data_IF_190721055579
#
_entry.id   IF_190721055579
#
_cell.length_a   1.000
_cell.length_b   1.000
_cell.length_c   1.000
_cell.angle_alpha   90.00
_cell.angle_beta   90.00
_cell.angle_gamma   90.00
#
_symmetry.space_group_name_H-M   'P 1'
#
loop_
_entity.id
_entity.type
_entity.pdbx_description
1 polymer ?
#
# COMPACT_ATOMS: atom_id res chain seq x y z
N UNK A 1 -66.63 4.50 0.12
CA UNK A 1 -65.02 4.52 0.39
C UNK A 1 -64.48 4.39 -1.06
N UNK A 2 -63.94 2.85 -1.61
CA UNK A 2 -63.47 2.73 -2.89
C UNK A 2 -64.40 2.88 -4.21
N UNK A 3 -65.68 2.85 -3.93
CA UNK A 3 -66.22 3.26 -4.96
C UNK A 3 -66.73 4.93 -5.54
N UNK A 4 -66.39 5.35 -4.39
CA UNK A 4 -66.81 6.98 -4.33
C UNK A 4 -65.43 7.44 -4.87
N UNK A 5 -64.10 6.80 -4.56
CA UNK A 5 -63.17 7.43 -4.90
C UNK A 5 -62.75 7.47 -6.17
N UNK A 6 -63.29 5.92 -6.95
CA UNK A 6 -63.51 5.85 -8.29
C UNK A 6 -64.08 7.02 -9.04
N UNK A 7 -65.64 7.03 -8.93
CA UNK A 7 -66.22 8.33 -8.98
C UNK A 7 -65.60 9.83 -8.96
N UNK A 8 -65.14 9.75 -8.13
CA UNK A 8 -64.73 11.34 -8.23
C UNK A 8 -63.14 11.19 -8.91
N UNK A 9 -62.64 10.65 -8.79
CA UNK A 9 -61.33 10.37 -9.64
C UNK A 9 -62.18 10.23 -11.29
N UNK A 10 -63.13 9.88 -11.52
CA UNK A 10 -63.61 9.84 -13.09
C UNK A 10 -63.52 10.91 -12.67
N UNK A 11 -64.60 11.87 -12.45
CA UNK A 11 -64.98 13.32 -11.96
C UNK A 11 -63.97 14.21 -12.71
N UNK A 12 -63.30 13.81 -11.60
CA UNK A 12 -62.03 15.19 -11.99
C UNK A 12 -61.13 14.77 -13.33
N UNK A 13 -61.02 13.79 -13.75
CA UNK A 13 -60.65 13.47 -14.86
C UNK A 13 -61.21 14.09 -15.93
N UNK A 14 -62.20 13.52 -16.06
CA UNK A 14 -63.12 14.09 -16.89
C UNK A 14 -63.21 15.84 -17.30
N UNK A 15 -62.95 16.82 -15.93
CA UNK A 15 -63.43 17.87 -16.01
C UNK A 15 -65.19 18.48 -16.27
N UNK A 16 -65.73 17.35 -16.21
CA UNK A 16 -67.18 17.47 -16.80
C UNK A 16 -68.26 17.71 -15.09
N UNK A 17 -68.21 18.21 -14.60
CA UNK A 17 -69.79 18.76 -14.13
C UNK A 17 -70.94 18.54 -14.84
N UNK A 18 -70.86 18.29 -15.85
CA UNK A 18 -71.67 18.60 -17.01
C UNK A 18 -72.42 16.97 -17.67
N UNK A 19 -71.18 15.67 -17.12
CA UNK A 19 -71.24 14.58 -17.77
C UNK A 19 -72.98 14.56 -16.78
N UNK A 20 -74.34 15.52 -17.14
CA UNK A 20 -75.16 15.32 -16.48
C UNK A 20 -75.96 13.84 -15.99
N UNK A 21 -76.06 13.10 -15.30
CA UNK A 21 -77.37 12.91 -15.43
C UNK A 21 -78.68 13.88 -15.48
N UNK A 22 -78.68 15.14 -15.72
CA UNK A 22 -78.87 15.82 -16.39
C UNK A 22 -79.77 16.12 -18.12
N UNK A 23 -78.74 15.24 -19.00
CA UNK A 23 -79.12 15.35 -20.34
C UNK A 23 -80.01 14.38 -20.54
N UNK A 24 -78.99 13.32 -20.21
CA UNK A 24 -80.27 12.14 -20.88
C UNK A 24 -81.76 12.02 -19.90
N UNK A 25 -81.86 12.40 -18.95
CA UNK A 25 -83.01 12.77 -18.12
C UNK A 25 -83.80 13.18 -18.71
N UNK A 26 -83.26 14.79 -19.18
CA UNK A 26 -83.94 16.18 -19.91
C UNK A 26 -84.51 15.03 -21.34
N UNK A 27 -83.56 14.56 -22.22
CA UNK A 27 -83.97 13.88 -23.39
C UNK A 27 -85.26 12.57 -22.82
N UNK A 28 -85.28 11.98 -21.79
CA UNK A 28 -86.13 11.22 -21.59
C UNK A 28 -87.46 11.51 -21.23
N UNK A 29 -87.58 12.90 -20.34
CA UNK A 29 -88.04 13.45 -19.90
C UNK A 29 -89.00 14.24 -21.01
N UNK A 30 -88.44 13.98 -22.15
CA UNK A 30 -89.06 15.21 -23.32
C UNK A 30 -89.66 13.94 -24.07
N UNK A 31 -89.16 13.16 -24.48
CA UNK A 31 -89.74 11.86 -25.22
C UNK A 31 -91.66 11.52 -24.43
N UNK A 32 -91.13 11.75 -22.70
CA UNK A 32 -92.34 11.18 -22.10
C UNK A 32 -93.42 12.20 -22.67
N UNK A 33 -93.07 13.24 -22.03
CA UNK A 33 -93.98 14.74 -22.54
C UNK A 33 -94.44 14.83 -23.93
N UNK A 34 -93.68 14.23 -24.97
CA UNK A 34 -94.16 14.36 -26.55
C UNK A 34 -95.12 13.41 -26.94
N UNK A 35 -94.83 11.51 -26.37
CA UNK A 35 -96.07 10.97 -26.12
C UNK A 35 -96.86 11.08 -25.43
N UNK A 36 -97.17 11.84 -24.33
CA UNK A 36 -98.37 12.10 -23.75
C UNK A 36 -99.28 13.35 -24.51
N UNK A 37 -98.49 13.87 -24.96
CA UNK A 37 -99.00 15.14 -26.16
C UNK A 37 -99.41 14.63 -27.32
N UNK A 38 -98.85 13.41 -28.19
CA UNK A 38 -99.50 12.51 -28.62
C UNK A 38 -100.61 11.90 -28.71
N UNK A 39 -100.94 11.30 -27.20
CA UNK A 39 -101.85 10.55 -26.83
C UNK A 39 -103.28 11.73 -26.74
N UNK A 40 -102.83 12.76 -26.58
CA UNK A 40 -104.52 14.11 -26.37
C UNK A 40 -104.51 14.30 -27.87
N UNK A 41 -106.02 13.60 -28.22
CA UNK A 41 -106.34 14.26 -29.01
C UNK A 41 -106.83 15.90 -28.95
N UNK A 42 -106.74 16.69 -27.83
CA UNK A 42 -107.06 18.11 -27.53
C UNK A 42 -105.83 19.45 -27.99
N UNK A 43 -104.50 17.98 -27.88
CA UNK A 43 -103.12 19.35 -28.26
C UNK A 43 -103.21 19.55 -29.64
N UNK A 44 -102.67 20.72 -29.97
CA UNK A 44 -102.28 21.60 -31.22
C UNK A 44 -101.39 20.84 -31.84
N UNK A 45 -101.63 20.17 -33.13
CA UNK A 45 -100.41 19.93 -33.81
C UNK A 45 -99.24 20.50 -33.88
N UNK A 46 -99.26 21.78 -34.14
CA UNK A 46 -97.98 22.85 -34.00
C UNK A 46 -97.65 22.66 -33.05
N UNK A 47 -97.83 22.37 -31.33
CA UNK A 47 -97.31 22.48 -30.65
C UNK A 47 -96.33 20.84 -30.44
N UNK A 48 -96.93 20.12 -30.83
CA UNK A 48 -96.86 18.81 -30.95
C UNK A 48 -95.22 18.74 -31.92
N UNK A 49 -95.21 19.20 -33.13
CA UNK A 49 -94.08 19.59 -33.93
C UNK A 49 -92.92 20.48 -33.12
N UNK A 50 -93.05 21.43 -32.65
CA UNK A 50 -92.44 21.77 -31.63
C UNK A 50 -91.86 21.05 -30.48
N UNK A 51 -92.82 20.86 -29.79
CA UNK A 51 -91.87 19.35 -29.21
C UNK A 51 -90.80 18.32 -29.48
N UNK A 52 -91.48 17.86 -30.82
CA UNK A 52 -90.77 17.11 -31.69
C UNK A 52 -89.24 18.02 -31.90
N UNK A 53 -89.47 18.68 -32.61
CA UNK A 53 -88.00 19.78 -32.50
C UNK A 53 -87.20 19.89 -31.86
N UNK A 54 -87.56 20.14 -29.99
CA UNK A 54 -86.98 20.40 -28.70
C UNK A 54 -86.63 19.11 -28.93
N UNK A 55 -86.75 18.11 -28.82
CA UNK A 55 -86.73 16.30 -28.22
C UNK A 55 -85.77 15.99 -29.56
N UNK A 56 -85.30 16.44 -30.53
CA UNK A 56 -84.59 16.36 -31.31
C UNK A 56 -83.12 16.90 -30.93
N UNK A 57 -83.03 18.29 -30.90
CA UNK A 57 -82.17 19.18 -30.40
C UNK A 57 -81.61 18.52 -29.24
N UNK A 58 -82.29 18.47 -28.25
CA UNK A 58 -81.82 17.62 -27.09
C UNK A 58 -81.31 16.16 -27.49
N UNK A 59 -81.57 15.46 -28.36
CA UNK A 59 -80.30 14.21 -28.50
C UNK A 59 -79.49 14.48 -29.30
N UNK A 60 -79.38 15.80 -30.18
CA UNK A 60 -78.04 15.91 -30.93
C UNK A 60 -77.13 16.84 -29.99
N UNK A 61 -77.95 17.49 -28.61
CA UNK A 61 -76.84 17.85 -27.41
C UNK A 61 -76.43 16.59 -26.86
N UNK A 62 -77.24 15.76 -26.82
CA UNK A 62 -76.36 14.30 -25.80
C UNK A 62 -75.74 13.51 -26.66
N UNK A 63 -75.72 13.42 -28.13
CA UNK A 63 -74.53 12.79 -28.65
C UNK A 63 -73.31 13.63 -28.93
N UNK A 64 -73.32 15.44 -28.97
CA UNK A 64 -72.27 15.96 -28.92
C UNK A 64 -71.31 15.86 -27.66
N UNK A 65 -71.84 15.65 -26.49
CA UNK A 65 -72.06 15.77 -25.43
C UNK A 65 -70.74 14.10 -25.01
N UNK A 66 -71.64 13.21 -25.54
CA UNK A 66 -71.46 11.61 -25.58
C UNK A 66 -69.70 11.24 -26.32
N UNK A 67 -69.74 12.09 -27.23
CA UNK A 67 -68.58 12.17 -28.42
C UNK A 67 -67.75 12.96 -27.79
N UNK A 68 -67.88 14.11 -26.98
CA UNK A 68 -66.90 14.86 -25.93
C UNK A 68 -65.86 14.18 -25.08
N UNK A 69 -66.92 13.23 -24.09
CA UNK A 69 -66.30 12.20 -23.55
C UNK A 69 -65.33 11.39 -23.82
N UNK A 70 -65.94 10.38 -24.82
CA UNK A 70 -65.21 9.83 -25.42
C UNK A 70 -63.93 10.09 -25.84
N UNK A 71 -63.68 11.31 -26.44
CA UNK A 71 -62.51 11.84 -26.70
C UNK A 71 -61.62 12.17 -25.50
N UNK A 72 -62.58 12.95 -24.65
CA UNK A 72 -61.65 13.14 -23.09
C UNK A 72 -60.74 11.85 -22.72
N UNK A 73 -61.66 10.46 -22.76
CA UNK A 73 -61.49 9.49 -22.25
C UNK A 73 -60.25 9.22 -22.97
N UNK A 74 -60.41 8.90 -24.26
CA UNK A 74 -59.04 8.63 -24.56
C UNK A 74 -57.94 9.47 -24.67
N UNK A 75 -57.76 10.65 -24.37
CA UNK A 75 -56.87 11.58 -24.18
C UNK A 75 -56.24 11.23 -22.97
N UNK A 76 -56.92 11.39 -21.98
CA UNK A 76 -56.55 10.95 -20.03
C UNK A 76 -56.06 9.75 -20.19
N UNK A 77 -56.44 8.35 -21.37
CA UNK A 77 -55.61 7.35 -21.10
C UNK A 77 -54.59 7.34 -21.68
N UNK A 78 -54.22 7.77 -23.14
CA UNK A 78 -52.62 8.52 -23.59
C UNK A 78 -51.74 9.62 -22.67
N UNK A 79 -52.19 10.20 -21.99
CA UNK A 79 -51.80 10.80 -21.20
C UNK A 79 -50.93 9.56 -19.64
N UNK A 80 -51.91 9.01 -19.35
CA UNK A 80 -51.59 8.04 -18.24
C UNK A 80 -50.26 7.31 -18.55
N UNK A 81 -50.32 7.14 -19.38
CA UNK A 81 -49.10 6.40 -19.86
C UNK A 81 -48.21 7.11 -20.49
N UNK A 82 -48.49 7.88 -21.05
CA UNK A 82 -47.02 8.94 -21.39
C UNK A 82 -46.45 9.45 -19.68
N UNK A 83 -47.64 9.42 -18.20
CA UNK A 83 -46.76 9.50 -17.34
C UNK A 83 -46.16 7.90 -16.44
N UNK A 84 -46.84 6.69 -17.12
CA UNK A 84 -46.25 6.00 -16.81
C UNK A 84 -44.62 5.22 -17.19
N UNK A 85 -44.74 5.63 -18.36
CA UNK A 85 -43.04 5.66 -19.34
C UNK A 85 -42.33 7.00 -18.98
N UNK A 86 -42.69 8.24 -18.37
CA UNK A 86 -42.14 9.22 -17.59
C UNK A 86 -41.62 8.47 -15.99
N UNK A 87 -42.33 8.61 -15.40
CA UNK A 87 -42.11 7.80 -14.14
C UNK A 87 -40.85 6.55 -14.33
N UNK A 88 -41.11 5.45 -15.69
CA UNK A 88 -40.03 4.65 -15.28
C UNK A 88 -38.66 5.43 -15.87
N UNK A 89 -38.63 6.12 -16.82
CA UNK A 89 -37.46 6.91 -17.80
C UNK A 89 -37.10 7.68 -15.95
N UNK A 90 -38.01 8.31 -15.45
CA UNK A 90 -36.98 8.97 -14.13
C UNK A 90 -36.86 8.24 -13.06
N UNK A 91 -37.16 6.69 -12.94
CA UNK A 91 -36.54 5.75 -12.02
C UNK A 91 -35.54 5.16 -12.20
N UNK A 92 -35.14 4.75 -13.95
CA UNK A 92 -33.99 4.10 -14.78
C UNK A 92 -33.19 5.25 -14.22
N UNK A 93 -33.07 6.64 -14.36
CA UNK A 93 -32.24 7.93 -14.06
C UNK A 93 -32.03 8.24 -12.41
N UNK A 94 -32.67 7.73 -11.73
CA UNK A 94 -32.39 7.54 -10.56
C UNK A 94 -31.18 6.46 -9.79
N UNK A 95 -31.57 4.86 -10.61
CA UNK A 95 -30.75 4.07 -10.40
C UNK A 95 -29.69 4.18 -10.72
N UNK A 96 -29.42 4.93 -12.43
CA UNK A 96 -27.80 5.23 -12.92
C UNK A 96 -27.39 6.19 -12.00
N UNK A 97 -27.68 7.02 -12.04
CA UNK A 97 -27.26 8.28 -11.21
C UNK A 97 -26.43 7.43 -9.56
N UNK A 98 -27.69 6.41 -9.23
CA UNK A 98 -26.96 6.10 -7.38
C UNK A 98 -25.72 5.02 -7.58
N UNK A 99 -26.25 4.60 -8.88
CA UNK A 99 -24.95 3.71 -9.16
C UNK A 99 -23.16 4.41 -9.35
N UNK A 100 -23.42 5.66 -9.91
CA UNK A 100 -22.53 6.76 -10.43
C UNK A 100 -22.09 6.82 -9.22
N UNK A 101 -22.40 7.40 -7.89
CA UNK A 101 -22.48 7.76 -7.09
C UNK A 101 -21.23 6.86 -6.34
N UNK A 102 -21.66 5.42 -6.00
CA UNK A 102 -20.75 4.33 -5.50
C UNK A 102 -19.55 3.81 -6.18
N UNK A 103 -19.83 4.29 -7.58
CA UNK A 103 -18.70 4.13 -8.22
C UNK A 103 -17.62 5.08 -7.48
N UNK A 104 -18.16 6.63 -7.73
CA UNK A 104 -17.60 7.78 -7.68
C UNK A 104 -16.67 7.97 -6.17
N UNK A 105 -17.52 7.10 -4.78
CA UNK A 105 -17.48 6.89 -4.06
C UNK A 105 -16.49 5.89 -3.49
N UNK A 106 -16.03 4.72 -4.41
CA UNK A 106 -15.04 4.26 -4.57
C UNK A 106 -13.55 4.16 -5.08
N UNK A 107 -13.67 5.15 -6.06
CA UNK A 107 -12.44 5.68 -6.42
C UNK A 107 -12.29 6.93 -5.47
N UNK A 108 -13.37 7.90 -4.53
CA UNK A 108 -12.69 8.69 -3.47
C UNK A 108 -12.12 7.92 -2.80
N UNK A 109 -12.01 6.99 -2.30
CA UNK A 109 -11.50 6.14 -1.21
C UNK A 109 -10.15 5.64 -2.17
N UNK A 110 -9.87 4.99 -3.10
CA UNK A 110 -8.81 4.93 -3.84
C UNK A 110 -7.93 6.55 -3.91
N UNK A 111 -8.05 7.21 -4.42
CA UNK A 111 -7.15 7.89 -4.54
C UNK A 111 -7.39 8.74 -2.93
N UNK A 112 -7.99 8.68 -1.67
CA UNK A 112 -7.39 8.97 -0.60
C UNK A 112 -6.09 7.97 -0.20
N UNK A 113 -6.24 7.06 -0.52
CA UNK A 113 -4.71 6.02 -0.12
C UNK A 113 -3.93 6.18 -0.61
N UNK A 114 -4.03 6.49 -2.36
CA UNK A 114 -2.94 7.00 -2.89
C UNK A 114 -2.02 8.42 -2.64
N UNK A 115 -2.99 9.28 -2.18
CA UNK A 115 -2.45 10.27 -1.37
C UNK A 115 -1.37 10.14 0.13
N UNK A 116 -2.37 9.29 0.89
CA UNK A 116 -1.00 8.87 2.01
C UNK A 116 -0.01 8.16 1.80
N UNK A 117 -0.03 7.04 0.75
CA UNK A 117 0.73 6.89 0.61
C UNK A 117 2.18 7.95 -0.40
N UNK A 118 1.61 8.64 -1.08
CA UNK A 118 2.38 10.11 -1.69
C UNK A 118 3.21 10.83 -0.50
N UNK A 119 1.94 11.37 0.43
CA UNK A 119 2.23 11.73 1.47
C UNK A 119 3.41 11.15 2.55
N UNK A 120 3.32 9.90 2.62
CA UNK A 120 4.43 9.04 3.79
C UNK A 120 5.40 8.61 2.48
N UNK A 121 5.58 8.83 1.36
CA UNK A 121 7.01 9.06 0.36
C UNK A 121 7.23 10.32 0.59
N UNK A 122 7.01 11.18 0.03
CA UNK A 122 7.26 12.06 0.36
C UNK A 122 8.33 12.66 1.98
N UNK A 123 7.64 12.17 2.95
CA UNK A 123 8.09 12.03 4.49
C UNK A 123 9.65 11.54 4.14
N UNK A 124 9.60 10.23 3.86
CA UNK A 124 10.78 9.54 3.86
C UNK A 124 11.48 10.23 2.96
N UNK A 125 11.47 10.82 1.75
CA UNK A 125 11.95 11.14 0.73
C UNK A 125 12.71 12.48 1.54
N UNK A 126 12.11 13.24 2.06
CA UNK A 126 12.95 14.64 2.81
C UNK A 126 13.74 13.99 4.00
N UNK A 127 13.71 13.12 4.49
CA UNK A 127 14.47 12.26 5.54
C UNK A 127 15.73 11.73 4.64
N UNK A 128 15.44 11.06 3.82
CA UNK A 128 16.55 10.24 2.96
C UNK A 128 17.48 11.41 2.49
N UNK A 129 17.21 12.59 2.28
CA UNK A 129 17.50 14.07 1.69
C UNK A 129 18.15 14.34 2.46
N UNK A 130 17.94 14.54 3.61
CA UNK A 130 19.04 15.30 4.87
C UNK A 130 20.52 14.49 4.64
N UNK A 131 20.14 13.23 4.12
CA UNK A 131 21.41 12.13 4.91
C UNK A 131 22.07 12.75 3.45
N UNK A 132 23.58 12.35 3.82
CA UNK A 132 24.42 12.83 2.79
C UNK A 132 24.78 11.54 1.98
N UNK A 133 25.04 11.76 0.06
CA UNK A 133 25.26 11.83 -0.83
C UNK A 133 25.88 9.84 -0.49
N UNK A 134 25.21 9.06 -1.32
CA UNK A 134 25.98 7.63 -1.45
C UNK A 134 27.01 7.77 -1.56
N UNK A 135 27.86 8.60 -2.50
CA UNK A 135 29.07 8.67 -2.94
C UNK A 135 29.88 9.15 -2.23
N UNK A 136 29.42 10.41 -1.48
CA UNK A 136 30.02 11.07 -0.02
C UNK A 136 30.63 10.35 1.04
N UNK A 137 29.49 8.98 1.30
CA UNK A 137 30.09 8.08 2.44
C UNK A 137 30.60 7.66 1.81
N UNK A 138 30.59 6.88 0.41
CA UNK A 138 31.76 5.55 -0.21
C UNK A 138 33.55 6.58 0.07
N UNK A 139 32.97 7.42 -0.12
CA UNK A 139 34.05 7.91 -0.58
C UNK A 139 35.15 8.26 0.84
N UNK A 140 34.19 9.00 2.36
CA UNK A 140 34.82 9.02 3.08
C UNK A 140 34.89 7.62 3.74
N UNK A 141 34.49 7.02 3.76
CA UNK A 141 34.66 5.28 4.12
C UNK A 141 35.81 4.73 3.33
N UNK A 142 36.18 4.83 2.11
CA UNK A 142 37.45 4.64 1.54
C UNK A 142 38.76 5.52 2.18
N UNK A 143 38.46 6.35 2.76
CA UNK A 143 39.61 7.37 3.21
C UNK A 143 39.68 6.93 4.59
N UNK A 144 38.90 6.87 5.05
CA UNK A 144 38.94 5.99 6.81
C UNK A 144 39.91 4.75 6.41
N UNK A 145 39.53 3.44 5.51
CA UNK A 145 39.61 2.14 5.22
C UNK A 145 41.19 2.55 5.43
N UNK A 146 41.72 3.48 4.40
CA UNK A 146 43.34 3.79 4.01
C UNK A 146 44.16 4.29 5.16
N UNK A 147 43.12 5.15 5.71
CA UNK A 147 43.42 5.40 7.14
C UNK A 147 44.17 4.84 7.74
N UNK A 148 43.17 3.64 8.21
CA UNK A 148 43.43 2.35 9.47
C UNK A 148 44.28 1.50 8.49
N UNK A 149 44.67 1.00 7.64
CA UNK A 149 45.34 0.33 6.78
C UNK A 149 46.81 0.87 6.65
N UNK A 150 47.07 2.27 6.90
CA UNK A 150 48.27 3.17 7.06
C UNK A 150 48.47 3.27 8.38
N UNK A 151 47.92 3.00 9.24
CA UNK A 151 48.03 2.70 10.96
C UNK A 151 48.22 1.49 11.05
N UNK A 152 47.82 0.25 10.61
CA UNK A 152 48.21 -0.86 11.14
C UNK A 152 49.65 -1.11 10.33
N UNK A 153 50.08 -0.54 8.84
CA UNK A 153 51.21 -1.04 8.68
C UNK A 153 52.41 0.04 9.47
N UNK A 154 52.32 0.88 10.07
CA UNK A 154 53.37 1.75 11.12
C UNK A 154 53.30 0.85 12.14
N UNK A 155 52.04 0.14 12.91
CA UNK A 155 51.98 -0.55 13.79
C UNK A 155 53.11 -1.63 13.50
N UNK A 156 52.37 -2.38 12.86
CA UNK A 156 53.69 -3.91 12.15
C UNK A 156 54.88 -3.72 11.84
N UNK A 157 55.49 -2.15 11.08
CA UNK A 157 56.43 -1.42 11.44
C UNK A 157 57.51 -0.93 12.60
N UNK A 158 56.47 -0.92 13.68
CA UNK A 158 56.85 -0.35 14.91
C UNK A 158 57.69 -1.89 15.56
N UNK A 159 56.26 -2.48 15.29
CA UNK A 159 56.67 -3.49 15.85
C UNK A 159 57.95 -4.65 16.06
N UNK A 160 58.26 -4.83 14.01
CA UNK A 160 58.85 -5.47 13.54
C UNK A 160 61.08 -4.84 14.23
N UNK A 161 60.65 -3.51 14.57
CA UNK A 161 61.85 -2.92 14.99
C UNK A 161 61.94 -3.15 16.68
N UNK A 162 60.90 -3.11 17.33
CA UNK A 162 60.80 -4.04 18.36
C UNK A 162 61.26 -5.12 18.84
N UNK A 163 61.43 -6.00 18.32
CA UNK A 163 61.10 -7.36 17.91
C UNK A 163 63.25 -7.43 17.71
N UNK A 164 63.14 -6.51 16.82
CA UNK A 164 64.88 -6.23 16.18
C UNK A 164 65.68 -5.88 17.56
N UNK A 165 65.17 -4.75 18.43
CA UNK A 165 65.63 -4.41 19.36
C UNK A 165 65.68 -5.81 20.82
N UNK A 166 64.80 -6.21 20.90
CA UNK A 166 63.79 -7.27 21.29
C UNK A 166 65.87 -8.50 21.23
N UNK A 167 65.51 -8.92 19.91
CA UNK A 167 66.62 -9.57 19.66
C UNK A 167 67.86 -9.40 19.79
N UNK A 168 68.33 -8.18 19.21
CA UNK A 168 69.67 -7.40 19.96
C UNK A 168 70.13 -7.00 21.38
N UNK A 169 69.40 -6.94 22.21
CA UNK A 169 69.23 -6.70 23.66
C UNK A 169 69.43 -8.53 23.91
N UNK A 170 68.62 -9.50 23.71
CA UNK A 170 69.12 -11.11 23.68
C UNK A 170 70.27 -11.35 23.59
N UNK A 171 70.94 -10.88 22.30
CA UNK A 171 72.02 -10.91 21.67
C UNK A 171 73.10 -10.26 22.70
N UNK A 172 73.40 -8.86 23.03
CA UNK A 172 74.15 -8.34 24.11
C UNK A 172 74.10 -9.04 25.56
N UNK A 173 72.88 -9.33 26.19
CA UNK A 173 72.59 -9.89 27.28
C UNK A 173 73.18 -11.51 27.31
N UNK A 174 73.27 -12.11 25.95
CA UNK A 174 74.74 -13.29 25.73
C UNK A 174 75.70 -13.40 26.06
N UNK A 175 76.24 -12.21 25.48
CA UNK A 175 77.65 -11.88 25.20
C UNK A 175 78.11 -11.36 26.39
N UNK A 176 77.42 -10.58 27.18
CA UNK A 176 77.48 -10.11 28.80
C UNK A 176 77.86 -11.51 29.50
N UNK A 177 76.98 -12.46 29.64
CA UNK A 177 77.09 -14.30 30.23
C UNK A 177 77.60 -14.51 29.87
N UNK A 178 78.41 -14.30 28.42
CA UNK A 178 79.56 -15.54 27.73
C UNK A 178 81.12 -14.76 28.39
N UNK A 179 81.02 -13.47 28.49
CA UNK A 179 82.09 -12.73 28.91
C UNK A 179 82.40 -13.08 30.29
N UNK A 180 80.99 -13.00 31.13
CA UNK A 180 80.95 -13.22 32.35
C UNK A 180 81.74 -14.59 32.95
N UNK A 181 81.25 -15.65 32.04
CA UNK A 181 81.81 -17.03 31.77
C UNK A 181 82.88 -17.15 31.37
N UNK A 182 83.61 -16.11 30.76
CA UNK A 182 85.28 -16.01 30.30
C UNK A 182 86.30 -15.76 31.67
N UNK A 183 85.22 -14.36 32.20
CA UNK A 183 86.23 -13.62 33.54
C UNK A 183 86.11 -14.95 34.31
N UNK A 184 84.97 -15.35 34.69
CA UNK A 184 85.10 -16.76 35.73
C UNK A 184 85.85 -17.62 35.85
N UNK A 185 86.36 -18.19 34.17
CA UNK A 185 87.11 -19.18 34.04
C UNK A 185 88.09 -18.80 34.33
N UNK A 186 88.98 -17.13 33.34
CA UNK A 186 89.94 -16.36 33.42
C UNK A 186 90.05 -16.63 35.08
N UNK A 187 89.36 -15.92 35.86
CA UNK A 187 89.16 -16.48 37.18
C UNK A 187 90.06 -18.09 37.68
N UNK A 188 89.84 -18.71 37.56
CA UNK A 188 89.96 -19.81 37.55
C UNK A 188 90.88 -20.48 37.14
N UNK A 189 91.62 -20.06 35.87
CA UNK A 189 92.76 -20.28 35.26
C UNK A 189 93.52 -19.69 35.72
N UNK A 190 93.31 -18.23 36.74
CA UNK A 190 94.54 -17.62 37.61
C UNK A 190 94.81 -17.96 38.96
N UNK A 191 93.40 -18.86 39.55
CA UNK A 191 93.67 -19.70 40.81
C UNK A 191 94.25 -21.25 40.51
N UNK A 192 94.14 -21.64 39.06
CA UNK A 192 95.37 -22.57 38.78
C UNK A 192 96.75 -22.37 38.71
N UNK A 193 97.11 -21.20 37.99
CA UNK A 193 98.07 -20.58 37.68
C UNK A 193 98.77 -20.38 38.93
N UNK A 194 98.40 -19.56 40.24
CA UNK A 194 98.94 -19.91 41.19
C UNK A 194 99.27 -21.07 42.35
N UNK A 195 98.42 -21.43 41.84
CA UNK A 195 98.31 -23.45 42.28
C UNK A 195 99.73 -24.12 41.56
N UNK A 196 100.02 -23.51 40.09
CA UNK A 196 101.04 -24.08 39.89
C UNK A 196 102.14 -23.15 40.00
N UNK A 197 102.73 -22.28 40.40
CA UNK A 197 103.48 -21.24 40.89
C UNK A 197 104.07 -21.87 42.86
N UNK A 198 102.98 -22.62 42.94
CA UNK A 198 103.43 -23.27 44.88
C UNK A 198 103.57 -24.73 44.78
N UNK A 199 103.92 -25.32 43.29
CA UNK A 199 104.21 -26.88 43.29
C UNK A 199 105.50 -26.90 43.38
N UNK A 200 106.76 -26.30 43.50
CA UNK A 200 107.94 -26.66 43.64
C UNK A 200 108.59 -27.58 44.90
N UNK A 201 107.08 -27.72 45.63
CA UNK A 201 107.88 -28.95 46.73
C UNK A 201 106.78 -29.95 46.59
N UNK A 202 106.84 -31.23 46.08
CA UNK A 202 106.42 -32.66 46.89
C UNK A 202 105.87 -33.57 45.76
N UNK A 203 106.66 -34.62 45.24
CA UNK A 203 106.06 -35.63 44.68
C UNK A 203 105.20 -37.07 45.16
N UNK A 204 104.70 -37.53 44.43
CA UNK A 204 104.22 -38.83 44.27
C UNK A 204 102.20 -38.87 44.57
N UNK A 205 101.49 -39.87 44.29
CA UNK A 205 102.11 -40.74 42.92
C UNK A 205 100.72 -40.96 42.71
N UNK A 206 100.60 -41.83 41.06
CA UNK A 206 99.56 -42.39 40.45
C UNK A 206 97.84 -41.71 40.30
N UNK A 207 97.05 -42.69 39.59
CA UNK A 207 97.04 -43.59 38.39
C UNK A 207 95.45 -42.83 37.50
N UNK A 208 95.18 -42.56 36.56
CA UNK A 208 94.59 -43.71 34.93
C UNK A 208 93.28 -42.98 35.48
N UNK A 209 92.65 -42.44 34.29
CA UNK A 209 91.84 -42.84 33.00
C UNK A 209 91.03 -41.76 32.45
N UNK A 210 91.37 -41.18 30.89
CA UNK A 210 90.47 -40.66 30.07
C UNK A 210 89.00 -41.89 29.58
N UNK A 211 88.39 -41.61 28.75
CA UNK A 211 88.04 -40.03 28.14
C UNK A 211 86.66 -39.90 27.54
N UNK A 212 86.07 -38.99 27.09
CA UNK A 212 85.37 -38.84 25.81
C UNK A 212 84.43 -37.74 26.05
N UNK A 213 84.10 -36.71 24.92
CA UNK A 213 83.46 -35.76 24.44
C UNK A 213 83.09 -37.05 23.31
N UNK A 214 81.28 -36.45 22.85
CA UNK A 214 81.38 -35.86 21.67
C UNK A 214 80.26 -34.94 21.40
N UNK A 215 80.36 -33.59 20.82
CA UNK A 215 79.61 -33.34 20.08
C UNK A 215 77.62 -33.02 20.24
N UNK A 216 77.70 -31.37 19.81
CA UNK A 216 76.19 -31.23 18.57
C UNK A 216 75.06 -31.88 18.94
N UNK A 217 74.27 -30.59 18.87
CA UNK A 217 73.31 -30.71 17.29
C UNK A 217 71.81 -29.78 17.31
N UNK A 218 72.12 -28.96 16.60
CA UNK A 218 71.45 -27.38 15.36
C UNK A 218 70.01 -28.44 15.75
N UNK A 219 68.99 -27.75 15.40
CA UNK A 219 68.10 -27.77 14.40
C UNK A 219 66.51 -26.86 15.24
N UNK A 220 65.92 -25.13 14.96
CA UNK A 220 65.86 -25.31 13.74
C UNK A 220 63.91 -25.54 13.81
N UNK A 221 63.29 -25.28 13.66
CA UNK A 221 61.81 -25.38 13.48
C UNK A 221 60.83 -23.99 13.95
N UNK A 222 60.87 -23.48 12.91
CA UNK A 222 59.73 -22.60 12.41
C UNK A 222 58.37 -22.90 12.38
N UNK A 223 57.08 -22.56 12.71
CA UNK A 223 55.87 -23.05 12.24
C UNK A 223 54.76 -22.10 12.06
N UNK A 224 54.43 -21.58 10.83
CA UNK A 224 53.70 -20.57 9.92
C UNK A 224 52.42 -21.44 10.42
N UNK A 225 51.03 -21.12 10.69
CA UNK A 225 49.84 -21.22 10.35
C UNK A 225 49.06 -20.77 10.31
N UNK A 226 48.83 -20.09 8.95
CA UNK A 226 47.82 -19.02 8.62
C UNK A 226 46.70 -20.28 8.65
N UNK A 227 45.33 -19.31 9.22
CA UNK A 227 43.58 -20.56 8.69
C UNK A 227 43.16 -19.24 8.10
N UNK A 228 43.36 -18.89 6.72
CA UNK A 228 41.90 -17.93 6.41
C UNK A 228 40.57 -18.62 6.84
N UNK A 229 39.70 -17.70 7.44
CA UNK A 229 38.10 -18.82 7.29
C UNK A 229 37.16 -17.57 6.07
N UNK A 230 37.33 -18.20 5.20
CA UNK A 230 36.32 -17.96 3.90
C UNK A 230 34.54 -18.18 5.07
N UNK A 231 33.97 -17.40 3.79
CA UNK A 231 32.39 -17.74 3.52
C UNK A 231 31.33 -16.71 4.17
N UNK A 232 30.66 -15.80 3.42
CA UNK A 232 29.71 -15.76 3.61
C UNK A 232 29.05 -13.95 3.04
N UNK A 233 28.98 -14.07 2.01
CA UNK A 233 28.12 -13.03 1.00
C UNK A 233 26.83 -13.07 1.11
N UNK A 234 25.58 -12.31 2.02
CA UNK A 234 24.58 -12.84 1.62
C UNK A 234 24.03 -11.28 1.19
N UNK A 235 23.38 -10.83 -0.29
CA UNK A 235 22.91 -9.74 -0.47
C UNK A 235 21.44 -10.21 -0.16
N UNK A 236 20.32 -9.18 -0.15
CA UNK A 236 18.68 -9.68 0.40
C UNK A 236 18.13 -8.99 -0.93
N UNK A 237 17.25 -10.32 -1.68
CA UNK A 237 16.05 -10.21 -2.33
C UNK A 237 15.17 -8.75 -2.76
N UNK A 238 14.95 -7.92 -3.65
CA UNK A 238 14.01 -7.21 -3.75
C UNK A 238 12.51 -7.79 -4.28
N UNK A 239 11.70 -7.53 -3.31
CA UNK A 239 10.19 -7.48 -4.12
C UNK A 239 9.64 -7.03 -4.94
N UNK A 240 8.68 -7.63 -6.18
CA UNK A 240 8.47 -7.09 -7.10
C UNK A 240 7.26 -5.79 -6.86
N UNK A 241 6.81 -5.07 -7.45
CA UNK A 241 5.64 -4.05 -8.13
C UNK A 241 4.53 -4.97 -7.99
N UNK A 242 3.25 -4.01 -7.38
CA UNK A 242 2.10 -3.98 -8.11
C UNK A 242 2.68 -2.85 -9.81
#
# INVERSE_FOLDING_TARGET
MADEDVVIRRRLLTRTSTLGKTGLKKCAEGLLTLLDDLADESVDPDACKQGMDALFWEMEQLEFEASKTDILSFTSQRELEAYETLNADIDASIDKVAKEIEELKSTVREEKTVRAYKEEYESIARVVNELPSRKDIAAEAAVEEKRSSDAVETIKAVDGKLELRHKQFALLLGTIQNLKATLDEDADEDEQRKLAEADDEDMDDGLLAAPTSPLARLVKGDGDGDGDGDDGDAAPRRPSSP
#
